data_IF_929906342889
#
_entry.id   IF_929906342889
#
_cell.length_a   1.000
_cell.length_b   1.000
_cell.length_c   1.000
_cell.angle_alpha   90.00
_cell.angle_beta   90.00
_cell.angle_gamma   90.00
#
_symmetry.space_group_name_H-M   'P 1'
#
loop_
_entity.id
_entity.type
_entity.pdbx_description
1 polymer ?
#
# COMPACT_ATOMS: atom_id res chain seq x y z
N UNK A 1 11.62 -0.02 7.64
CA UNK A 1 10.53 0.79 7.47
C UNK A 1 10.54 1.33 9.29
N UNK A 2 9.98 2.94 8.97
CA UNK A 2 9.91 3.47 10.04
C UNK A 2 9.03 3.82 10.70
N UNK A 3 7.37 3.74 9.56
CA UNK A 3 6.03 3.59 10.19
C UNK A 3 5.37 3.48 9.19
N UNK A 4 3.91 2.90 9.16
CA UNK A 4 2.64 2.30 8.38
C UNK A 4 1.69 2.93 8.86
N UNK A 5 1.04 3.72 8.25
CA UNK A 5 -0.23 4.65 8.21
C UNK A 5 -1.06 3.96 7.13
N UNK A 6 -2.17 3.54 8.12
CA UNK A 6 -3.46 2.18 7.59
C UNK A 6 -4.71 2.82 7.30
N UNK A 7 -4.99 3.43 6.35
CA UNK A 7 -6.39 4.48 6.17
C UNK A 7 -7.59 3.01 5.32
N UNK A 8 -8.59 3.06 6.41
CA UNK A 8 -9.61 2.42 5.75
C UNK A 8 -10.82 3.27 5.80
N UNK A 9 -11.77 3.51 4.93
CA UNK A 9 -12.42 4.47 4.01
C UNK A 9 -13.64 3.55 3.98
N UNK A 10 -14.86 4.26 3.23
CA UNK A 10 -15.99 3.65 2.36
C UNK A 10 -16.92 4.99 2.46
N UNK A 11 -17.16 4.43 1.06
CA UNK A 11 -18.25 5.50 -0.14
C UNK A 11 -19.93 4.89 0.27
N UNK A 12 -20.52 5.57 0.70
CA UNK A 12 -22.03 5.43 0.86
C UNK A 12 -22.37 4.04 2.09
N UNK A 13 -23.21 4.02 2.64
CA UNK A 13 -24.03 3.20 3.16
C UNK A 13 -24.69 1.82 2.93
N UNK A 14 -24.88 1.89 1.34
CA UNK A 14 -25.51 0.89 0.67
C UNK A 14 -24.85 0.50 0.00
N UNK A 15 -24.51 -0.29 -1.06
CA UNK A 15 -23.28 -0.78 -1.83
C UNK A 15 -22.24 0.11 -1.13
N UNK A 16 -21.64 0.26 -0.06
CA UNK A 16 -20.22 0.74 0.12
C UNK A 16 -18.99 0.29 -0.67
N UNK A 17 -18.23 1.40 -1.48
CA UNK A 17 -17.12 1.38 -1.80
C UNK A 17 -15.91 1.64 -0.63
N UNK A 18 -15.65 0.59 -0.41
CA UNK A 18 -14.69 0.16 0.62
C UNK A 18 -12.89 0.68 0.04
N UNK A 19 -12.37 1.55 0.44
CA UNK A 19 -11.20 1.71 0.30
C UNK A 19 -10.37 1.79 1.09
N UNK A 20 -9.03 0.78 0.73
CA UNK A 20 -7.48 0.80 1.79
C UNK A 20 -6.65 1.65 1.14
N UNK A 21 -6.08 2.69 2.09
CA UNK A 21 -4.85 3.42 1.86
C UNK A 21 -3.68 3.03 2.62
N UNK A 22 -2.38 2.41 1.85
CA UNK A 22 -1.45 2.41 3.00
C UNK A 22 0.05 3.15 2.56
N UNK A 23 0.24 4.16 3.61
CA UNK A 23 1.22 4.84 3.40
C UNK A 23 2.69 4.08 4.72
N UNK A 24 3.37 3.46 3.66
CA UNK A 24 4.76 3.35 4.52
C UNK A 24 5.56 3.91 4.37
N UNK A 25 5.67 4.53 5.81
CA UNK A 25 7.22 5.27 5.36
C UNK A 25 8.39 4.60 5.44
N UNK A 26 9.40 4.68 4.42
CA UNK A 26 10.89 4.12 4.31
C UNK A 26 11.83 5.15 4.47
N UNK A 27 12.59 5.08 4.96
CA UNK A 27 14.09 6.03 4.76
C UNK A 27 14.22 6.91 3.54
N UNK A 28 13.77 7.83 3.75
CA UNK A 28 14.30 8.51 2.61
C UNK A 28 12.95 8.40 1.43
N UNK A 29 12.10 8.44 1.70
CA UNK A 29 10.82 7.70 0.86
C UNK A 29 9.62 7.66 1.43
N UNK A 30 8.32 7.80 0.87
CA UNK A 30 6.97 7.06 1.56
C UNK A 30 6.41 6.40 0.27
N UNK A 31 5.72 4.93 0.34
CA UNK A 31 5.28 3.86 -0.85
C UNK A 31 3.94 4.30 -0.29
N UNK A 32 3.18 4.87 -1.28
CA UNK A 32 1.48 4.70 -0.73
C UNK A 32 1.11 3.98 -2.14
N UNK A 33 -0.20 3.00 -1.08
CA UNK A 33 -0.71 1.96 -2.08
C UNK A 33 -2.33 2.35 -1.46
N UNK A 34 -3.13 2.11 -2.79
CA UNK A 34 -4.63 2.66 -2.99
C UNK A 34 -5.40 1.10 -3.52
N UNK A 35 -6.24 0.84 -2.84
CA UNK A 35 -7.20 -0.26 -3.26
C UNK A 35 -8.48 -0.06 -3.07
N UNK A 36 -9.51 -0.10 -3.92
CA UNK A 36 -11.00 -0.16 -3.30
C UNK A 36 -11.78 -1.71 -3.90
N UNK A 37 -12.54 -2.13 -2.64
CA UNK A 37 -13.30 -3.36 -3.39
C UNK A 37 -14.67 -2.96 -2.39
N UNK A 38 -15.65 -4.33 -3.05
CA UNK A 38 -16.91 -4.08 -1.73
C UNK A 38 -16.57 -4.72 -0.40
N UNK A 39 -15.22 -5.52 -0.07
CA UNK A 39 -15.12 -5.66 0.94
C UNK A 39 -13.27 -5.58 1.33
N UNK A 40 -13.21 -5.22 2.70
CA UNK A 40 -12.23 -4.96 2.81
C UNK A 40 -11.02 -6.04 2.86
N UNK A 41 -11.37 -7.32 3.41
CA UNK A 41 -11.05 -8.24 2.70
C UNK A 41 -10.09 -8.40 1.78
N UNK A 42 -10.82 -8.52 0.92
CA UNK A 42 -10.51 -8.52 -0.73
C UNK A 42 -9.12 -6.96 -1.02
N UNK A 43 -9.61 -5.82 -0.47
CA UNK A 43 -8.70 -4.89 -1.38
C UNK A 43 -7.46 -4.72 -0.42
N UNK A 44 -7.16 -5.18 1.09
CA UNK A 44 -5.84 -5.27 1.98
C UNK A 44 -4.97 -6.31 0.92
N UNK A 45 -5.37 -7.66 0.74
CA UNK A 45 -4.03 -8.22 0.02
C UNK A 45 -3.70 -7.77 -1.02
N UNK A 46 -4.42 -7.25 -1.96
CA UNK A 46 -4.26 -6.52 -3.26
C UNK A 46 -3.25 -5.44 -3.14
N UNK A 47 -3.49 -4.45 -2.01
CA UNK A 47 -2.91 -3.17 -1.30
C UNK A 47 -1.37 -4.05 -0.61
N UNK A 48 -1.62 -4.65 0.04
CA UNK A 48 -0.03 -5.03 0.53
C UNK A 48 0.70 -5.89 -0.62
N UNK A 49 -0.22 -6.68 -1.54
CA UNK A 49 1.09 -7.24 -2.96
C UNK A 49 1.43 -6.06 -3.29
N UNK A 50 0.77 -4.93 -3.58
CA UNK A 50 1.46 -4.09 -4.57
C UNK A 50 2.49 -3.32 -3.60
N UNK A 51 2.06 -3.11 -2.77
CA UNK A 51 3.52 -2.38 -1.24
C UNK A 51 4.61 -3.25 -1.76
N UNK A 52 4.41 -4.74 -1.31
CA UNK A 52 5.36 -5.56 -1.71
C UNK A 52 6.09 -5.75 -2.75
N UNK A 53 5.84 -5.76 -4.02
CA UNK A 53 6.40 -4.99 -5.43
C UNK A 53 7.27 -3.98 -5.28
N UNK A 54 6.68 -2.95 -4.66
CA UNK A 54 7.36 -1.21 -5.20
C UNK A 54 8.38 -1.84 -3.89
N UNK A 55 8.41 -2.38 -3.08
CA UNK A 55 9.60 -2.77 -2.08
C UNK A 55 10.60 -3.32 -2.40
N UNK A 56 10.65 -4.34 -3.23
CA UNK A 56 11.26 -5.37 -4.26
C UNK A 56 12.08 -4.15 -5.11
N UNK A 57 11.11 -3.83 -5.60
CA UNK A 57 11.98 -2.70 -7.19
C UNK A 57 12.83 -1.50 -5.80
N UNK A 58 12.13 -0.85 -5.35
CA UNK A 58 13.28 -0.44 -4.59
C UNK A 58 14.35 -0.83 -3.93
N UNK A 59 14.48 -1.98 -2.97
CA UNK A 59 15.68 -2.68 -2.52
C UNK A 59 16.69 -2.96 -4.42
N UNK A 60 16.24 -3.58 -5.08
CA UNK A 60 16.80 -4.20 -6.63
C UNK A 60 17.50 -3.09 -6.49
N UNK A 61 16.52 -1.61 -7.08
CA UNK A 61 17.70 -0.30 -7.69
C UNK A 61 18.37 -0.44 -6.33
N UNK A 62 18.42 0.12 -5.25
CA UNK A 62 19.42 0.51 -4.21
C UNK A 62 20.35 -0.83 -4.25
N UNK A 63 20.39 -1.97 -4.47
CA UNK A 63 21.20 -2.87 -4.20
C UNK A 63 22.11 -2.53 -6.02
N UNK A 64 21.61 -2.27 -7.46
CA UNK A 64 22.53 -1.85 -8.31
C UNK A 64 22.81 -0.68 -8.85
N UNK A 65 22.59 0.52 -7.68
CA UNK A 65 23.33 1.52 -7.80
C UNK A 65 24.70 1.30 -6.59
N UNK A 66 24.72 0.34 -5.69
CA UNK A 66 25.82 0.28 -5.01
C UNK A 66 26.79 -0.48 -5.33
N UNK A 67 26.61 -1.70 -6.25
CA UNK A 67 27.37 -2.78 -7.16
C UNK A 67 27.89 -1.56 -8.54
#
# INVERSE_FOLDING_TARGET
IIDANVILSYTHLKDSIKTVEINLNIPGKTLTATETAEEYVIALPKTISKLQKQLKTLKSKRIAKTR
#
